data_IF_832064467313
#
_entry.id   IF_832064467313
#
_cell.length_a   1.000
_cell.length_b   1.000
_cell.length_c   1.000
_cell.angle_alpha   90.00
_cell.angle_beta   90.00
_cell.angle_gamma   90.00
#
_symmetry.space_group_name_H-M   'P 1'
#
loop_
_entity.id
_entity.type
_entity.pdbx_description
1 polymer ?
#
# COMPACT_ATOMS: atom_id res chain seq x y z
N UNK A 1 -31.28 -55.70 3.26
CA UNK A 1 -30.62 -54.50 4.00
C UNK A 1 -30.50 -53.56 2.90
N UNK A 2 -30.81 -52.18 3.51
CA UNK A 2 -30.40 -51.32 2.81
C UNK A 2 -31.18 -50.01 3.43
N UNK A 3 -30.80 -49.49 4.24
CA UNK A 3 -30.98 -47.92 5.12
C UNK A 3 -29.84 -47.47 5.85
N UNK A 4 -28.67 -48.15 5.75
CA UNK A 4 -27.45 -47.55 6.49
C UNK A 4 -26.98 -46.88 6.22
N UNK A 5 -26.80 -47.10 4.33
CA UNK A 5 -25.93 -46.64 3.84
C UNK A 5 -25.94 -44.37 3.43
N UNK A 6 -27.15 -44.02 3.61
CA UNK A 6 -27.74 -42.79 3.27
C UNK A 6 -27.29 -41.58 4.17
N UNK A 7 -27.41 -42.00 5.72
CA UNK A 7 -26.75 -40.88 6.97
C UNK A 7 -25.43 -40.70 7.12
N UNK A 8 -25.05 -41.48 6.18
CA UNK A 8 -23.29 -41.60 6.52
C UNK A 8 -22.97 -40.12 5.58
N UNK A 9 -23.42 -39.87 4.78
CA UNK A 9 -22.29 -39.17 3.84
C UNK A 9 -22.56 -38.01 3.68
N UNK A 10 -24.01 -37.61 4.62
CA UNK A 10 -24.15 -36.18 4.75
C UNK A 10 -23.61 -35.63 5.87
N UNK A 11 -23.23 -35.96 6.79
CA UNK A 11 -21.80 -35.38 7.64
C UNK A 11 -20.69 -35.19 7.40
N UNK A 12 -20.55 -36.07 6.42
CA UNK A 12 -18.93 -36.05 5.70
C UNK A 12 -19.24 -34.17 4.71
N UNK A 13 -20.18 -34.11 4.23
CA UNK A 13 -20.10 -32.63 3.46
C UNK A 13 -20.10 -31.54 4.22
N UNK A 14 -21.13 -31.67 5.28
CA UNK A 14 -20.85 -30.69 6.12
C UNK A 14 -19.51 -30.27 7.05
N UNK A 15 -19.27 -31.47 7.25
CA UNK A 15 -17.68 -30.86 7.54
C UNK A 15 -16.66 -30.06 7.10
N UNK A 16 -16.67 -30.98 6.03
CA UNK A 16 -15.68 -30.11 4.64
C UNK A 16 -16.09 -28.62 4.39
N UNK A 17 -17.34 -28.40 4.51
CA UNK A 17 -17.70 -26.68 4.06
C UNK A 17 -17.25 -26.16 4.95
N UNK A 18 -17.43 -26.33 6.50
CA UNK A 18 -17.14 -25.50 7.78
C UNK A 18 -15.59 -25.65 7.80
N UNK A 19 -14.84 -26.32 7.43
CA UNK A 19 -12.92 -26.04 7.13
C UNK A 19 -13.02 -25.21 6.43
N UNK A 20 -13.41 -25.08 5.38
CA UNK A 20 -13.13 -23.95 4.16
C UNK A 20 -12.76 -22.39 4.75
N UNK A 21 -14.07 -22.37 5.74
CA UNK A 21 -14.23 -20.81 6.17
C UNK A 21 -13.33 -19.95 7.27
N UNK A 22 -11.90 -20.82 7.41
CA UNK A 22 -11.23 -20.11 8.74
C UNK A 22 -9.71 -19.57 7.81
N UNK A 23 -9.93 -19.83 6.95
CA UNK A 23 -8.17 -19.01 6.03
C UNK A 23 -8.43 -17.35 6.02
N UNK A 24 -8.80 -16.53 6.94
CA UNK A 24 -8.55 -15.52 6.97
C UNK A 24 -7.17 -14.46 6.47
N UNK A 25 -7.20 -13.77 5.58
CA UNK A 25 -6.18 -13.64 4.91
C UNK A 25 -5.67 -12.14 5.65
N UNK A 26 -4.65 -12.76 6.21
CA UNK A 26 -4.07 -11.74 7.02
C UNK A 26 -3.04 -10.87 6.73
N UNK A 27 -3.59 -9.47 6.41
CA UNK A 27 -2.48 -9.03 5.47
C UNK A 27 -1.35 -7.93 6.14
N UNK A 28 -0.12 -9.01 5.67
CA UNK A 28 1.25 -8.81 6.04
C UNK A 28 1.69 -7.63 5.58
N UNK A 29 2.56 -7.16 6.07
CA UNK A 29 3.56 -6.13 5.99
C UNK A 29 4.64 -6.44 4.57
N UNK A 30 4.66 -6.14 3.67
CA UNK A 30 4.76 -6.54 2.16
C UNK A 30 5.80 -5.55 1.77
N UNK A 31 7.25 -5.77 1.65
CA UNK A 31 8.12 -4.94 1.26
C UNK A 31 7.97 -4.93 -0.55
N UNK A 32 7.92 -3.59 -1.33
CA UNK A 32 7.91 -3.26 -2.48
C UNK A 32 8.85 -2.35 -3.09
N UNK A 33 9.81 -2.98 -4.23
CA UNK A 33 10.25 -1.92 -4.46
C UNK A 33 9.93 -1.01 -5.64
N UNK A 34 9.76 -0.14 -6.36
CA UNK A 34 9.49 0.47 -7.66
C UNK A 34 10.23 2.36 -7.73
N UNK A 35 9.58 3.00 -8.77
CA UNK A 35 9.48 4.09 -8.87
C UNK A 35 8.38 5.05 -8.53
N UNK A 36 8.91 6.21 -7.71
CA UNK A 36 7.44 7.09 -7.51
C UNK A 36 7.48 7.64 -8.98
N UNK A 37 6.27 7.21 -9.29
CA UNK A 37 5.55 8.35 -10.89
C UNK A 37 4.47 8.83 -10.67
N UNK A 38 3.95 9.96 -11.24
CA UNK A 38 2.55 10.38 -11.54
C UNK A 38 1.63 9.32 -11.87
N UNK A 39 0.53 9.34 -10.66
CA UNK A 39 -0.78 8.71 -11.30
C UNK A 39 -1.11 8.45 -12.87
N UNK A 40 -0.99 9.67 -13.30
CA UNK A 40 -1.85 9.77 -14.77
C UNK A 40 -0.80 8.79 -15.53
N UNK A 41 1.32 9.24 -15.73
CA UNK A 41 1.52 8.22 -16.13
C UNK A 41 1.39 6.59 -15.82
N UNK A 42 1.46 6.65 -14.94
CA UNK A 42 1.42 5.66 -14.47
C UNK A 42 0.02 4.51 -14.62
N UNK A 43 -1.37 4.80 -14.94
CA UNK A 43 -2.53 4.53 -15.25
C UNK A 43 -2.42 4.39 -17.07
N UNK A 44 -1.46 5.40 -17.94
CA UNK A 44 -1.63 5.41 -19.00
C UNK A 44 -0.60 4.28 -19.63
N UNK A 45 0.34 3.97 -18.55
CA UNK A 45 1.21 3.03 -19.25
C UNK A 45 2.23 3.77 -20.24
N UNK A 46 2.79 4.68 -19.75
CA UNK A 46 3.25 5.69 -20.28
C UNK A 46 4.69 6.32 -18.84
N UNK A 47 6.03 6.03 -19.61
CA UNK A 47 6.97 6.59 -18.67
C UNK A 47 6.64 8.19 -18.34
N UNK A 48 6.92 8.81 -17.61
CA UNK A 48 6.65 10.24 -17.00
C UNK A 48 7.83 10.58 -17.62
N UNK A 49 7.72 11.98 -18.32
CA UNK A 49 8.78 12.55 -18.70
C UNK A 49 9.73 12.98 -17.87
N UNK A 50 11.04 12.98 -17.77
CA UNK A 50 12.45 13.54 -16.95
C UNK A 50 12.35 15.15 -16.77
N UNK A 51 12.52 15.56 -18.07
CA UNK A 51 12.49 16.85 -18.75
C UNK A 51 11.24 18.15 -17.84
N UNK A 52 10.33 17.58 -17.57
CA UNK A 52 9.04 17.93 -16.77
C UNK A 52 8.58 18.01 -16.17
N UNK A 53 9.45 17.48 -14.76
CA UNK A 53 9.21 17.10 -13.60
C UNK A 53 8.66 18.23 -12.76
N UNK A 54 9.16 19.51 -13.29
CA UNK A 54 8.44 21.00 -12.13
C UNK A 54 7.03 20.93 -12.66
N UNK A 55 6.41 20.80 -14.00
CA UNK A 55 5.04 21.36 -14.58
C UNK A 55 4.24 19.84 -14.35
N UNK A 56 5.18 18.63 -14.32
CA UNK A 56 3.92 17.34 -14.41
C UNK A 56 3.69 17.29 -12.59
N UNK A 57 5.06 17.68 -11.80
CA UNK A 57 4.88 17.56 -10.22
C UNK A 57 3.38 18.69 -9.59
N UNK A 58 3.83 19.60 -10.26
CA UNK A 58 2.98 20.96 -10.03
C UNK A 58 1.50 20.30 -10.06
N UNK A 59 1.23 19.89 -11.67
CA UNK A 59 -0.39 19.37 -12.08
C UNK A 59 -0.90 18.46 -11.44
N UNK A 60 0.27 17.08 -11.23
CA UNK A 60 -0.11 15.58 -11.37
C UNK A 60 -1.13 15.61 -9.91
N UNK A 61 -2.58 14.91 -9.59
CA UNK A 61 -3.38 14.92 -9.01
C UNK A 61 -2.65 13.92 -7.67
N UNK A 62 -1.67 12.86 -7.75
CA UNK A 62 -0.97 12.08 -7.42
C UNK A 62 -0.03 11.42 -7.67
N UNK A 63 0.56 10.49 -6.75
CA UNK A 63 1.79 10.13 -6.96
C UNK A 63 1.65 8.26 -6.57
N UNK A 64 2.22 7.26 -6.94
CA UNK A 64 2.22 5.95 -6.94
C UNK A 64 3.48 5.64 -6.81
N UNK A 65 3.71 3.85 -6.23
CA UNK A 65 5.04 3.37 -6.38
C UNK A 65 4.77 2.67 -7.78
N UNK A 66 5.03 2.68 -8.79
CA UNK A 66 4.99 1.76 -9.97
C UNK A 66 6.75 1.18 -10.28
N UNK A 67 5.56 -0.73 -10.36
CA UNK A 67 7.23 -1.29 -10.35
C UNK A 67 7.59 -1.66 -11.80
N UNK A 68 8.73 -2.60 -12.12
CA UNK A 68 9.55 -2.52 -13.75
C UNK A 68 8.15 -3.01 -14.67
N UNK A 69 7.53 -4.25 -14.11
CA UNK A 69 6.55 -4.39 -15.14
C UNK A 69 5.11 -3.76 -15.16
N UNK A 70 5.03 -2.48 -14.94
CA UNK A 70 3.86 -1.84 -15.09
C UNK A 70 3.33 -1.67 -13.58
N UNK A 71 3.28 -2.43 -13.04
CA UNK A 71 1.99 -3.08 -11.74
C UNK A 71 2.35 -1.44 -10.76
N UNK A 72 1.02 -0.88 -10.49
CA UNK A 72 1.15 0.24 -9.34
C UNK A 72 0.63 0.36 -8.27
N UNK A 73 0.99 0.67 -7.11
CA UNK A 73 0.04 0.74 -5.91
C UNK A 73 0.14 2.43 -5.07
N UNK A 74 -0.72 2.57 -5.48
CA UNK A 74 -1.26 3.62 -4.68
C UNK A 74 -0.80 3.73 -2.93
N UNK A 75 -0.12 5.00 -2.39
CA UNK A 75 0.33 5.25 -0.97
C UNK A 75 -0.90 5.89 -0.62
N UNK A 76 -2.02 5.08 0.39
CA UNK A 76 -3.02 6.10 1.11
C UNK A 76 -2.95 6.72 1.51
N UNK A 77 -1.82 6.43 2.83
CA UNK A 77 -1.71 7.22 3.96
C UNK A 77 0.13 8.35 4.04
N UNK A 78 0.35 8.15 2.97
CA UNK A 78 1.84 8.72 2.37
C UNK A 78 1.10 10.52 2.08
N UNK A 79 1.25 11.72 2.46
CA UNK A 79 0.76 13.15 1.95
C UNK A 79 1.66 13.09 0.61
N UNK A 80 0.54 13.81 -0.78
CA UNK A 80 0.94 13.96 -1.64
C UNK A 80 2.20 14.47 -1.67
N UNK A 81 2.82 15.70 -1.21
CA UNK A 81 3.78 16.82 -1.07
C UNK A 81 5.26 15.50 -0.77
N UNK A 82 5.00 14.86 0.28
CA UNK A 82 6.19 14.03 0.67
C UNK A 82 6.61 12.90 -0.84
N UNK A 83 5.46 12.40 -1.34
CA UNK A 83 5.46 11.85 -2.76
C UNK A 83 6.15 12.52 -3.38
N UNK A 84 5.58 13.74 -3.83
CA UNK A 84 5.65 15.11 -5.06
C UNK A 84 7.65 14.90 -4.64
N UNK A 85 7.96 15.24 -3.97
CA UNK A 85 9.22 15.48 -3.44
C UNK A 85 10.24 14.79 -3.88
N UNK A 86 9.63 13.21 -4.16
CA UNK A 86 10.98 11.96 -4.33
C UNK A 86 10.26 11.59 -5.91
N UNK A 87 9.57 12.29 -6.63
CA UNK A 87 9.19 12.35 -7.89
C UNK A 87 10.00 11.48 -8.51
N UNK A 88 9.82 10.31 -9.49
CA UNK A 88 11.16 9.79 -10.50
C UNK A 88 12.02 9.42 -9.54
N UNK A 89 11.95 8.91 -8.16
CA UNK A 89 12.79 8.57 -7.86
C UNK A 89 12.62 6.15 -7.51
N UNK A 90 13.86 5.95 -7.28
CA UNK A 90 13.69 4.46 -6.78
C UNK A 90 13.08 4.46 -5.09
N UNK A 91 12.11 3.87 -4.64
CA UNK A 91 11.79 3.73 -3.32
C UNK A 91 11.92 2.06 -3.03
N UNK A 92 12.02 1.95 -1.55
CA UNK A 92 11.49 1.07 -1.12
C UNK A 92 10.22 0.78 -0.41
N UNK A 93 8.99 0.90 -0.42
CA UNK A 93 7.57 0.83 0.76
C UNK A 93 7.61 -0.12 1.39
N UNK A 94 7.98 -0.15 2.84
CA UNK A 94 6.95 -1.19 3.46
C UNK A 94 5.56 -1.12 3.83
N UNK A 95 5.00 -1.93 4.33
CA UNK A 95 2.80 -1.28 4.61
C UNK A 95 1.98 -2.84 4.18
N UNK A 96 1.09 -2.68 4.66
CA UNK A 96 -0.13 -3.23 4.31
C UNK A 96 -0.31 -3.20 2.68
N UNK A 97 -0.39 -3.98 2.24
CA UNK A 97 -0.78 -4.33 0.82
C UNK A 97 -2.00 -4.47 0.50
N UNK A 98 -2.92 -4.14 -0.28
CA UNK A 98 -4.16 -4.26 -0.73
C UNK A 98 -4.13 -4.24 -2.12
N UNK A 99 -3.55 -5.89 -2.92
CA UNK A 99 -3.90 -5.89 -4.29
C UNK A 99 -5.20 -5.75 -4.99
N UNK A 100 -6.39 -6.03 -4.57
CA UNK A 100 -7.43 -5.93 -5.09
C UNK A 100 -7.43 -4.60 -5.33
N UNK A 101 -7.67 -2.93 -4.55
CA UNK A 101 -7.59 -1.86 -4.82
C UNK A 101 -6.00 -1.53 -5.37
N UNK A 102 -5.04 -2.13 -5.20
CA UNK A 102 -3.57 -1.52 -6.02
C UNK A 102 -3.50 -0.31 -4.97
N UNK A 103 -3.08 -0.95 -3.66
CA UNK A 103 -3.28 -0.20 -2.02
C UNK A 103 -2.35 0.03 -1.59
N UNK A 104 -1.40 0.68 -1.01
CA UNK A 104 -0.83 0.54 0.71
C UNK A 104 -1.04 1.39 1.74
N UNK A 105 -1.32 0.40 2.85
CA UNK A 105 -0.86 1.42 3.91
C UNK A 105 0.24 1.52 4.16
N UNK A 106 1.09 2.51 3.98
CA UNK A 106 2.73 2.84 4.39
C UNK A 106 3.23 2.49 5.51
N UNK A 107 3.91 1.76 5.46
CA UNK A 107 4.27 1.96 7.41
C UNK A 107 6.02 2.84 7.58
N UNK A 108 6.42 2.47 6.69
CA UNK A 108 7.87 3.18 6.05
C UNK A 108 7.96 3.36 3.91
N UNK A 109 8.58 4.47 3.99
CA UNK A 109 9.29 5.11 2.66
C UNK A 109 10.60 5.18 2.88
N UNK A 110 11.07 4.32 1.77
CA UNK A 110 12.90 4.62 1.72
C UNK A 110 13.07 5.23 0.47
N UNK A 111 13.89 6.33 0.24
CA UNK A 111 14.67 6.56 -1.28
C UNK A 111 16.27 6.44 -0.84
N UNK A 112 16.73 6.05 -1.49
CA UNK A 112 18.28 5.88 -1.77
C UNK A 112 19.26 5.23 -0.49
N UNK A 113 18.16 4.13 0.09
CA UNK A 113 18.77 3.02 1.02
C UNK A 113 18.08 4.17 2.73
N UNK A 114 17.93 5.42 2.75
CA UNK A 114 17.43 6.22 3.92
C UNK A 114 15.83 6.25 3.87
N UNK A 115 15.30 5.85 5.02
CA UNK A 115 13.99 6.35 5.51
C UNK A 115 13.43 7.86 5.53
N UNK A 116 12.28 8.29 4.36
CA UNK A 116 12.37 9.80 3.96
C UNK A 116 11.25 9.90 4.87
N UNK A 117 9.95 9.15 4.63
CA UNK A 117 8.66 8.89 5.72
C UNK A 117 8.60 7.38 6.32
N UNK A 118 7.64 7.42 7.52
CA UNK A 118 7.28 6.56 7.72
C UNK A 118 5.89 6.93 9.11
N UNK A 119 5.10 6.09 9.14
CA UNK A 119 4.27 6.54 10.18
C UNK A 119 4.81 6.96 11.02
N UNK A 120 5.43 6.29 11.73
CA UNK A 120 6.14 6.34 13.17
C UNK A 120 6.37 8.30 13.29
N UNK A 121 7.56 8.47 12.41
CA UNK A 121 7.62 10.01 12.18
C UNK A 121 6.69 10.71 11.97
N UNK A 122 5.64 10.26 11.47
CA UNK A 122 4.61 11.17 11.51
C UNK A 122 3.63 11.32 12.35
N UNK A 123 3.41 10.31 13.66
CA UNK A 123 3.08 10.42 14.76
C UNK A 123 3.47 11.29 15.49
N UNK A 124 5.22 10.81 15.42
CA UNK A 124 6.27 11.73 17.10
C UNK A 124 5.70 13.28 16.63
N UNK A 125 5.76 13.82 15.16
CA UNK A 125 5.50 14.94 14.91
C UNK A 125 4.11 15.50 14.92
N UNK A 126 3.32 14.85 14.69
CA UNK A 126 1.70 15.18 15.30
C UNK A 126 1.59 15.21 16.76
N UNK A 127 2.56 14.60 17.48
CA UNK A 127 2.53 14.59 19.33
C UNK A 127 3.16 15.84 19.62
N UNK A 128 4.17 16.07 18.91
CA UNK A 128 5.19 17.62 19.34
C UNK A 128 4.18 18.43 18.77
N UNK A 129 3.38 19.01 17.72
CA UNK A 129 2.82 20.05 17.38
C UNK A 129 1.41 19.85 18.26
N UNK A 130 1.11 19.43 18.96
CA UNK A 130 -0.21 18.58 19.18
C UNK A 130 0.09 19.36 21.19
N UNK A 131 1.77 18.99 21.59
CA UNK A 131 1.98 19.44 22.80
C UNK A 131 2.40 21.31 22.67
N UNK A 132 2.74 21.07 21.39
CA UNK A 132 3.52 22.74 21.25
C UNK A 132 1.93 23.67 21.46
N UNK A 133 0.78 23.03 21.18
CA UNK A 133 -0.68 23.91 20.63
C UNK A 133 -1.00 24.21 21.99
N UNK A 134 -0.83 22.52 22.69
CA UNK A 134 -2.11 22.36 23.44
C UNK A 134 -1.68 22.48 25.04
N UNK A 135 -0.56 22.23 25.22
CA UNK A 135 0.23 21.91 26.22
C UNK A 135 1.13 22.94 26.78
N UNK A 136 0.23 23.92 26.71
CA UNK A 136 0.69 25.27 28.25
C UNK A 136 0.29 24.97 29.87
N UNK A 137 1.03 25.27 30.75
CA UNK A 137 1.04 24.34 31.59
C UNK A 137 -0.16 24.54 32.72
#
# INVERSE_FOLDING_TARGET
MSTAIRKQTSRYLAGLLTALMLVSPAAFAETINGKINGLQCAISGFVCPVDQVDAMVTLERDFVLQQADGVYYTLTNVDRGVKARYALQEATVTGKVNKFYKAVDVDTLQVGGKTVWSKKMQQELADELYKSLYATP
#
